data_IF_614313109409
#
_entry.id   IF_614313109409
#
_cell.length_a   1.000
_cell.length_b   1.000
_cell.length_c   1.000
_cell.angle_alpha   90.00
_cell.angle_beta   90.00
_cell.angle_gamma   90.00
#
_symmetry.space_group_name_H-M   'P 1'
#
loop_
_entity.id
_entity.type
_entity.pdbx_description
1 polymer ?
#
# COMPACT_ATOMS: atom_id res chain seq x y z
N UNK A 1 10.92 -19.09 19.91
CA UNK A 1 9.49 -18.82 19.70
C UNK A 1 9.42 -17.60 19.90
N UNK A 2 9.87 -16.97 21.10
CA UNK A 2 9.46 -15.85 21.60
C UNK A 2 9.85 -14.38 20.89
N UNK A 3 10.53 -14.60 19.94
CA UNK A 3 10.77 -13.31 19.10
C UNK A 3 10.08 -13.27 17.77
N UNK A 4 9.64 -14.50 17.53
CA UNK A 4 8.73 -14.47 16.01
C UNK A 4 7.70 -13.76 16.19
N UNK A 5 7.01 -13.88 17.41
CA UNK A 5 5.37 -13.65 17.70
C UNK A 5 5.32 -12.12 17.55
N UNK A 6 5.99 -11.23 18.36
CA UNK A 6 6.50 -10.36 18.61
C UNK A 6 6.83 -9.23 17.46
N UNK A 7 7.45 -9.57 16.53
CA UNK A 7 8.45 -9.63 15.08
C UNK A 7 7.08 -9.51 13.80
N UNK A 8 6.32 -10.64 14.28
CA UNK A 8 5.10 -10.82 13.20
C UNK A 8 4.29 -9.42 13.27
N UNK A 9 3.87 -9.40 14.62
CA UNK A 9 2.69 -8.56 14.89
C UNK A 9 2.92 -7.01 14.60
N UNK A 10 4.86 -6.76 14.81
CA UNK A 10 5.25 -5.66 14.52
C UNK A 10 5.05 -4.94 13.14
N UNK A 11 5.54 -6.30 12.19
CA UNK A 11 5.27 -6.17 10.82
C UNK A 11 4.03 -5.95 10.43
N UNK A 12 3.13 -6.48 10.82
CA UNK A 12 1.68 -6.37 10.37
C UNK A 12 1.23 -5.07 10.72
N UNK A 13 1.26 -4.62 11.95
CA UNK A 13 0.81 -3.86 12.66
C UNK A 13 1.71 -2.17 11.93
N UNK A 14 2.52 -2.34 11.69
CA UNK A 14 3.33 -1.51 10.53
C UNK A 14 3.23 -1.35 9.36
N UNK A 15 3.10 -2.69 8.38
CA UNK A 15 2.91 -2.65 6.96
C UNK A 15 1.39 -2.51 6.85
N UNK A 16 0.24 -2.61 7.94
CA UNK A 16 -1.25 -2.53 7.55
C UNK A 16 -1.17 -0.91 7.83
N UNK A 17 -0.49 0.12 8.73
CA UNK A 17 -0.90 1.32 8.65
C UNK A 17 -0.31 1.68 7.69
N UNK A 18 1.15 1.75 7.43
CA UNK A 18 1.30 2.40 6.17
C UNK A 18 0.77 2.12 4.98
N UNK A 19 0.66 1.15 4.52
CA UNK A 19 -0.39 0.99 3.59
C UNK A 19 -1.86 0.99 3.43
N UNK A 20 -2.60 1.20 4.77
CA UNK A 20 -3.13 2.22 4.75
C UNK A 20 -4.86 1.73 3.89
N UNK A 21 -5.44 0.31 3.84
CA UNK A 21 -6.28 -0.22 2.47
C UNK A 21 -7.86 0.67 3.15
N UNK A 22 -7.95 1.08 4.26
CA UNK A 22 -8.91 1.80 4.64
C UNK A 22 -9.13 3.32 4.10
N UNK A 23 -8.17 3.75 4.38
CA UNK A 23 -7.95 5.11 3.87
C UNK A 23 -7.85 5.20 2.47
N UNK A 24 -7.14 4.23 1.51
CA UNK A 24 -6.95 3.91 -0.08
C UNK A 24 -8.50 3.60 -0.40
N UNK A 25 -9.53 2.94 0.18
CA UNK A 25 -10.63 2.55 -0.05
C UNK A 25 -11.76 3.59 -0.51
N UNK A 26 -11.95 5.15 -0.12
CA UNK A 26 -12.77 5.88 -0.84
C UNK A 26 -11.90 6.65 -1.92
N UNK A 27 -10.57 6.79 -1.76
CA UNK A 27 -9.87 7.50 -3.18
C UNK A 27 -10.01 6.39 -4.56
N UNK A 28 -9.67 4.73 -4.35
CA UNK A 28 -10.07 3.98 -5.38
C UNK A 28 -11.30 4.43 -5.82
N UNK A 29 -12.23 3.83 -4.99
CA UNK A 29 -13.90 4.23 -5.44
C UNK A 29 -14.03 5.63 -6.27
N UNK A 30 -13.82 6.91 -6.10
CA UNK A 30 -13.83 7.91 -6.62
C UNK A 30 -13.30 7.75 -7.56
N UNK A 31 -11.24 7.41 -7.71
CA UNK A 31 -10.62 7.10 -9.18
C UNK A 31 -11.61 6.62 -10.17
N UNK A 32 -12.21 5.34 -9.81
CA UNK A 32 -12.96 4.51 -10.82
C UNK A 32 -14.41 4.79 -10.57
N UNK A 33 -14.91 5.51 -10.48
CA UNK A 33 -16.73 6.05 -10.46
C UNK A 33 -16.85 6.46 -12.16
N UNK A 34 -17.91 5.28 -12.61
CA UNK A 34 -17.84 4.96 -14.16
C UNK A 34 -17.14 3.80 -14.84
N UNK A 35 -16.54 3.29 -14.08
CA UNK A 35 -16.23 1.64 -14.83
C UNK A 35 -16.76 0.85 -14.25
N UNK A 36 -16.92 -0.42 -14.69
CA UNK A 36 -17.55 -1.81 -14.76
C UNK A 36 -16.63 -2.59 -13.47
N UNK A 37 -17.71 -3.31 -13.02
CA UNK A 37 -17.07 -4.16 -11.74
C UNK A 37 -16.09 -4.92 -12.24
N UNK A 38 -16.00 -5.86 -13.66
CA UNK A 38 -14.99 -6.62 -13.83
C UNK A 38 -13.43 -5.66 -13.76
N UNK A 39 -13.90 -4.43 -14.73
CA UNK A 39 -12.44 -3.48 -14.66
C UNK A 39 -11.83 -2.75 -12.84
N UNK A 40 -12.86 -2.92 -12.19
CA UNK A 40 -12.39 -2.41 -10.74
C UNK A 40 -11.75 -3.21 -10.37
N UNK A 41 -12.42 -4.74 -10.44
CA UNK A 41 -11.43 -6.10 -10.03
C UNK A 41 -10.60 -6.28 -10.89
N UNK A 42 -10.04 -5.85 -12.00
CA UNK A 42 -8.66 -6.23 -12.78
C UNK A 42 -7.67 -4.81 -12.14
N UNK A 43 -8.49 -3.92 -12.07
CA UNK A 43 -7.61 -2.45 -11.43
C UNK A 43 -6.89 -2.83 -9.75
N UNK A 44 -7.63 -3.54 -8.97
CA UNK A 44 -7.78 -3.91 -7.48
C UNK A 44 -6.28 -4.60 -7.66
N UNK A 45 -6.26 -5.84 -8.04
CA UNK A 45 -6.01 -7.54 -8.61
C UNK A 45 -4.64 -6.63 -9.11
N UNK A 46 -4.43 -6.13 -10.32
CA UNK A 46 -3.06 -5.47 -10.98
C UNK A 46 -2.31 -4.41 -9.71
N UNK A 47 -3.31 -3.18 -9.39
CA UNK A 47 -2.34 -2.52 -8.28
C UNK A 47 -1.68 -3.01 -6.90
N UNK A 48 -2.62 -4.38 -6.75
CA UNK A 48 -2.12 -5.07 -5.53
C UNK A 48 -0.83 -5.90 -5.75
N UNK A 49 -0.94 -6.39 -6.33
CA UNK A 49 0.37 -7.64 -7.20
C UNK A 49 1.58 -6.46 -7.69
N UNK A 50 1.64 -5.31 -8.01
CA UNK A 50 2.39 -4.79 -8.11
C UNK A 50 2.96 -4.03 -7.29
N UNK A 51 2.42 -3.77 -5.88
CA UNK A 51 3.25 -3.21 -5.16
C UNK A 51 3.30 -3.77 -4.13
N UNK A 52 2.91 -5.15 -4.32
CA UNK A 52 3.32 -6.34 -3.65
C UNK A 52 4.85 -6.58 -4.33
N UNK A 53 4.97 -7.14 -5.22
CA UNK A 53 6.40 -7.16 -5.66
C UNK A 53 7.69 -5.65 -5.82
N UNK A 54 6.93 -4.35 -5.87
CA UNK A 54 7.39 -3.23 -5.85
C UNK A 54 8.44 -3.51 -4.01
N UNK A 55 7.43 -3.48 -3.48
CA UNK A 55 7.83 -3.32 -1.58
C UNK A 55 8.92 -4.91 -1.67
N UNK A 56 8.41 -6.03 -2.09
CA UNK A 56 9.20 -7.19 -1.97
C UNK A 56 10.97 -6.63 -2.71
N UNK A 57 10.66 -6.18 -3.34
CA UNK A 57 11.95 -5.99 -4.29
C UNK A 57 12.89 -5.06 -3.55
N UNK A 58 12.32 -3.93 -3.29
CA UNK A 58 12.59 -2.85 -2.17
C UNK A 58 13.66 -3.71 -0.80
N UNK A 59 12.93 -4.68 -0.25
CA UNK A 59 12.67 -4.68 0.96
C UNK A 59 14.14 -6.00 0.78
N UNK A 60 13.99 -6.88 -0.07
CA UNK A 60 15.39 -7.61 -0.22
C UNK A 60 16.18 -7.17 -0.58
N UNK A 61 16.87 -5.89 -2.30
CA UNK A 61 17.69 -5.34 -3.14
C UNK A 61 18.36 -3.97 -1.68
N UNK A 62 17.49 -3.54 -1.16
CA UNK A 62 17.64 -1.89 0.04
C UNK A 62 18.78 -2.07 0.99
N UNK A 63 19.07 -3.42 1.07
CA UNK A 63 20.70 -3.53 1.68
C UNK A 63 21.66 -3.62 0.79
N UNK A 64 21.07 -4.12 -0.03
CA UNK A 64 22.50 -3.98 -1.06
C UNK A 64 22.38 -3.04 -1.78
N UNK A 65 21.79 -1.77 -1.89
CA UNK A 65 21.70 -0.20 -1.95
C UNK A 65 22.25 0.14 -1.03
N UNK A 66 22.33 0.11 0.07
CA UNK A 66 22.87 0.99 1.40
C UNK A 66 24.64 0.64 1.31
N UNK A 67 24.93 -0.77 1.12
CA UNK A 67 26.27 -1.59 0.93
C UNK A 67 26.81 -0.58 -0.40
N UNK A 68 26.21 -0.74 -1.53
CA UNK A 68 26.58 0.26 -2.36
C UNK A 68 26.61 1.36 -2.51
N UNK A 69 25.72 2.31 -2.34
CA UNK A 69 25.91 4.13 -2.34
C UNK A 69 27.08 4.09 -0.57
N UNK A 70 26.97 3.38 0.12
CA UNK A 70 27.58 3.79 1.54
C UNK A 70 26.48 4.32 2.96
N UNK A 71 25.53 4.01 2.27
CA UNK A 71 24.38 4.37 3.40
C UNK A 71 24.59 3.78 4.83
N UNK A 72 24.71 4.87 5.88
CA UNK A 72 24.25 4.20 6.73
C UNK A 72 22.93 3.87 7.28
N UNK A 73 23.15 2.82 7.84
CA UNK A 73 21.76 1.74 8.23
C UNK A 73 20.72 3.10 9.43
N UNK A 74 21.51 2.98 10.05
CA UNK A 74 21.25 3.95 11.47
C UNK A 74 20.78 5.87 10.45
N UNK A 75 21.79 6.08 9.92
CA UNK A 75 20.93 7.70 9.14
C UNK A 75 19.76 7.43 7.87
N UNK A 76 19.82 6.15 7.70
CA UNK A 76 18.41 5.75 7.26
C UNK A 76 17.42 5.91 7.74
N UNK A 77 17.40 5.37 8.98
CA UNK A 77 16.01 5.09 10.09
C UNK A 77 15.88 6.25 10.48
N UNK A 78 16.95 7.10 10.65
CA UNK A 78 16.20 8.82 11.13
C UNK A 78 16.02 9.34 9.91
N UNK A 79 16.26 9.55 9.09
CA UNK A 79 15.65 10.08 7.45
C UNK A 79 14.18 9.48 6.99
N UNK A 80 13.73 7.60 7.42
CA UNK A 80 12.82 7.01 7.15
C UNK A 80 11.66 7.21 8.25
N UNK A 81 11.88 7.78 9.59
CA UNK A 81 10.91 7.89 10.74
C UNK A 81 10.64 9.45 10.53
N UNK A 82 11.40 10.45 9.52
CA UNK A 82 11.10 12.00 9.40
C UNK A 82 10.30 11.57 8.73
N UNK A 83 10.03 10.73 7.32
CA UNK A 83 9.09 10.82 6.02
C UNK A 83 7.96 10.13 7.05
N UNK A 84 7.82 9.16 7.44
CA UNK A 84 6.92 8.46 8.14
C UNK A 84 6.01 9.47 9.63
N UNK A 85 7.14 9.94 10.05
CA UNK A 85 6.33 11.20 10.66
C UNK A 85 5.51 12.17 10.14
N UNK A 86 6.24 12.87 8.82
CA UNK A 86 5.64 13.64 8.05
C UNK A 86 4.45 13.07 7.33
N UNK A 87 4.01 12.01 6.70
CA UNK A 87 2.79 10.94 5.99
C UNK A 87 2.02 11.19 7.86
N UNK A 88 2.24 10.87 8.57
CA UNK A 88 1.14 10.70 9.82
C UNK A 88 0.59 12.37 9.56
N UNK A 89 1.59 13.20 9.97
CA UNK A 89 0.99 14.81 10.14
C UNK A 89 0.32 15.03 9.22
N UNK A 90 0.76 14.81 7.39
CA UNK A 90 -0.23 15.30 6.54
C UNK A 90 -2.01 14.10 6.64
N UNK A 91 -1.90 13.23 7.29
CA UNK A 91 -2.91 12.32 7.35
C UNK A 91 -3.58 13.13 8.18
N UNK A 92 -3.33 13.50 9.52
CA UNK A 92 -4.30 14.36 10.53
C UNK A 92 -4.34 15.61 10.11
N UNK A 93 -4.20 16.59 9.02
CA UNK A 93 -4.52 17.51 8.29
C UNK A 93 -5.67 17.38 7.31
N UNK A 94 -6.07 16.14 7.38
CA UNK A 94 -6.85 15.63 6.09
C UNK A 94 -6.22 16.75 4.32
N UNK A 95 -4.91 16.52 4.35
CA UNK A 95 -4.20 17.21 3.29
C UNK A 95 -3.83 16.00 2.43
N UNK A 96 -5.07 15.46 1.90
CA UNK A 96 -5.46 14.40 0.79
C UNK A 96 -4.77 14.88 -0.67
N UNK A 97 -3.52 14.89 -1.22
CA UNK A 97 -3.37 15.13 -2.41
C UNK A 97 -4.28 15.47 -3.06
N UNK A 98 -4.77 16.66 -3.30
CA UNK A 98 -6.77 16.46 -4.52
C UNK A 98 -5.62 15.47 -5.71
N UNK A 99 -5.22 15.00 -6.27
CA UNK A 99 -5.12 14.76 -7.78
C UNK A 99 -6.72 14.74 -8.58
N UNK A 100 -6.88 15.89 -9.03
CA UNK A 100 -7.63 16.30 -9.90
C UNK A 100 -7.68 15.59 -11.76
N UNK A 101 -7.88 14.17 -11.17
CA UNK A 101 -8.18 13.69 -12.62
C UNK A 101 -9.17 14.49 -13.58
N UNK A 102 -8.99 14.96 -14.48
CA UNK A 102 -9.86 15.31 -15.78
C UNK A 102 -10.46 14.24 -16.36
N UNK A 103 -12.27 14.57 -16.37
CA UNK A 103 -13.21 13.15 -16.56
C UNK A 103 -13.09 12.95 -18.10
N UNK A 104 -12.26 13.60 -19.15
CA UNK A 104 -12.37 13.06 -20.32
C UNK A 104 -10.76 11.93 -20.96
N UNK A 105 -10.36 11.17 -19.94
CA UNK A 105 -9.43 9.81 -20.09
C UNK A 105 -9.81 8.77 -19.72
N UNK A 106 -10.66 8.54 -19.45
CA UNK A 106 -11.20 7.85 -18.45
C UNK A 106 -11.00 5.70 -19.00
N UNK A 107 -11.31 5.64 -20.04
CA UNK A 107 -10.77 4.74 -20.73
C UNK A 107 -9.65 4.02 -21.22
N UNK A 108 -8.56 5.15 -21.69
CA UNK A 108 -7.24 4.86 -21.64
C UNK A 108 -6.68 4.85 -20.35
N UNK A 109 -7.28 5.38 -19.29
CA UNK A 109 -6.31 5.17 -18.06
C UNK A 109 -6.48 4.09 -16.87
N UNK A 110 -7.54 3.09 -17.45
CA UNK A 110 -7.31 2.03 -16.90
C UNK A 110 -6.44 1.38 -15.95
N UNK A 111 -5.61 1.23 -17.68
CA UNK A 111 -4.14 0.31 -17.01
C UNK A 111 -3.25 1.77 -16.39
N UNK A 112 -3.32 2.73 -16.40
CA UNK A 112 -2.36 3.74 -15.64
C UNK A 112 -3.39 3.58 -14.23
N UNK A 113 -4.17 3.52 -13.79
CA UNK A 113 -4.65 4.02 -12.23
C UNK A 113 -4.30 2.95 -11.24
N UNK A 114 -3.88 2.03 -12.25
CA UNK A 114 -3.24 0.40 -11.18
C UNK A 114 -2.04 1.04 -10.79
N UNK A 115 -1.13 1.46 -11.73
CA UNK A 115 0.12 1.81 -11.29
C UNK A 115 0.24 3.52 -10.86
N UNK A 116 -0.28 4.30 -11.15
CA UNK A 116 0.04 5.18 -10.33
C UNK A 116 -1.83 6.19 -10.52
N UNK A 117 -2.29 6.57 -9.42
CA UNK A 117 -1.24 6.67 -8.32
C UNK A 117 -1.42 5.32 -7.13
N UNK A 118 -2.78 4.44 -7.67
CA UNK A 118 -3.13 3.79 -6.74
C UNK A 118 -1.67 2.91 -6.23
N UNK A 119 -1.14 2.00 -7.26
CA UNK A 119 0.65 1.06 -6.56
C UNK A 119 1.47 1.97 -5.54
N UNK A 120 1.56 3.15 -6.88
CA UNK A 120 2.65 4.01 -5.96
C UNK A 120 1.81 5.48 -6.14
N UNK A 121 1.76 6.33 -5.40
CA UNK A 121 2.35 6.29 -4.04
C UNK A 121 1.82 5.98 -2.76
N UNK A 122 0.30 5.41 -3.46
CA UNK A 122 -1.01 4.85 -2.22
C UNK A 122 -0.68 3.24 -1.15
N UNK A 123 -0.86 2.29 -2.39
CA UNK A 123 -0.52 0.72 -1.59
C UNK A 123 1.02 0.76 -1.11
N UNK A 124 1.94 1.58 -1.81
CA UNK A 124 3.41 1.00 -1.50
C UNK A 124 4.24 2.35 -1.65
N UNK A 125 3.80 3.41 -0.71
CA UNK A 125 4.48 4.87 -0.54
C UNK A 125 5.65 4.26 0.11
N UNK A 126 6.32 5.68 0.11
CA UNK A 126 8.53 5.78 0.33
C UNK A 126 8.10 5.28 2.19
N UNK A 127 7.22 5.34 2.96
CA UNK A 127 7.21 5.05 4.41
C UNK A 127 7.15 3.29 4.13
N UNK A 128 6.39 2.50 3.83
CA UNK A 128 6.14 1.34 3.42
C UNK A 128 7.38 0.45 2.99
N UNK A 129 7.95 1.32 2.10
CA UNK A 129 9.32 0.71 1.35
C UNK A 129 10.73 0.91 2.56
N UNK A 130 10.71 1.99 3.04
CA UNK A 130 11.85 2.29 4.03
C UNK A 130 11.78 1.20 5.44
N UNK A 131 10.68 1.00 5.83
CA UNK A 131 10.25 0.12 6.66
C UNK A 131 10.49 -1.33 6.52
N UNK A 132 9.86 -1.60 5.05
CA UNK A 132 10.39 -3.04 4.52
C UNK A 132 12.10 -3.11 4.92
N UNK A 133 12.87 -2.16 4.43
CA UNK A 133 14.22 -2.27 4.50
C UNK A 133 14.53 -2.37 5.84
N UNK A 134 14.11 -1.23 6.58
CA UNK A 134 14.72 -1.68 7.98
C UNK A 134 14.30 -2.81 9.19
N UNK A 135 13.09 -3.13 8.63
CA UNK A 135 12.56 -4.71 9.44
C UNK A 135 13.65 -6.29 8.41
N UNK A 136 13.88 -5.87 7.42
CA UNK A 136 14.90 -6.99 6.93
C UNK A 136 16.31 -6.68 7.50
N UNK A 137 17.06 -5.81 7.75
CA UNK A 137 17.53 -5.29 8.56
C UNK A 137 17.61 -6.13 9.86
N UNK A 138 16.72 -6.10 10.59
CA UNK A 138 16.58 -6.18 11.53
C UNK A 138 15.92 -7.69 11.81
N UNK A 139 15.77 -8.29 10.67
CA UNK A 139 15.57 -9.54 10.68
C UNK A 139 16.88 -11.02 10.59
N UNK A 140 17.45 -10.72 11.73
CA UNK A 140 19.44 -11.53 11.83
C UNK A 140 18.98 -12.97 11.10
N UNK A 141 17.87 -13.97 11.57
CA UNK A 141 17.48 -14.93 11.74
C UNK A 141 16.79 -15.05 10.01
N UNK A 142 16.62 -16.61 9.32
CA UNK A 142 15.88 -16.85 8.39
C UNK A 142 14.53 -16.98 8.70
N UNK A 143 14.27 -17.81 10.44
CA UNK A 143 12.67 -17.29 10.33
C UNK A 143 12.28 -16.22 10.47
N UNK A 144 12.60 -15.28 10.77
CA UNK A 144 12.27 -14.09 10.79
C UNK A 144 12.26 -12.98 9.64
N UNK A 145 12.97 -13.50 8.29
CA UNK A 145 13.06 -13.01 7.15
C UNK A 145 11.86 -13.58 6.21
N UNK A 146 11.52 -14.94 6.90
CA UNK A 146 10.24 -15.58 5.95
C UNK A 146 9.30 -15.31 6.75
N UNK A 147 9.20 -14.99 8.12
CA UNK A 147 8.29 -14.72 8.51
C UNK A 147 7.86 -12.47 8.39
N UNK A 148 8.71 -12.02 8.03
CA UNK A 148 8.44 -10.41 7.16
C UNK A 148 8.17 -10.63 5.88
N UNK A 149 8.48 -11.97 4.89
CA UNK A 149 7.74 -11.95 3.60
C UNK A 149 6.14 -12.63 3.78
N UNK A 150 5.96 -13.15 4.69
CA UNK A 150 4.56 -13.99 4.81
C UNK A 150 3.46 -12.68 5.77
N UNK A 151 4.04 -11.98 6.36
CA UNK A 151 2.88 -11.02 6.47
C UNK A 151 3.18 -9.97 5.96
N UNK A 152 3.87 -9.34 5.01
CA UNK A 152 3.37 -8.58 3.81
C UNK A 152 2.69 -9.44 2.77
N UNK A 153 2.47 -10.55 2.53
CA UNK A 153 2.26 -11.28 1.84
C UNK A 153 0.09 -11.20 2.33
N UNK A 154 0.22 -10.91 3.39
CA UNK A 154 -0.96 -11.32 4.21
C UNK A 154 -1.86 -10.10 3.99
N UNK A 155 -1.08 -9.07 4.51
CA UNK A 155 -1.07 -7.54 4.66
C UNK A 155 -1.92 -7.13 2.77
N UNK A 156 -1.18 -7.44 1.70
CA UNK A 156 -1.67 -7.17 0.97
C UNK A 156 -2.60 -7.85 0.25
N UNK A 157 -3.22 -9.48 0.97
CA UNK A 157 -3.99 -10.11 0.63
C UNK A 157 -5.08 -9.37 1.39
N UNK A 158 -4.83 -9.29 2.73
CA UNK A 158 -6.15 -8.33 3.19
C UNK A 158 -6.58 -6.86 2.28
N UNK A 159 -5.43 -6.45 2.52
CA UNK A 159 -5.34 -5.06 1.03
C UNK A 159 -6.58 -5.76 0.27
N UNK A 160 -6.08 -6.54 -0.78
CA UNK A 160 -6.74 -7.02 -2.03
C UNK A 160 -8.61 -6.86 -1.68
N UNK A 161 -8.77 -7.99 -0.61
CA UNK A 161 -10.05 -8.55 0.05
C UNK A 161 -10.72 -7.04 0.49
N UNK A 162 -9.97 -6.11 1.05
CA UNK A 162 -10.83 -4.74 1.85
C UNK A 162 -11.41 -4.25 -0.15
N UNK A 163 -10.01 -3.90 -0.66
CA UNK A 163 -10.75 -3.31 -1.55
C UNK A 163 -11.74 -3.80 -2.20
N UNK A 164 -11.69 -5.16 -2.70
CA UNK A 164 -12.56 -5.79 -3.60
C UNK A 164 -14.18 -5.76 -2.84
N UNK A 165 -14.35 -5.57 -1.48
CA UNK A 165 -15.34 -5.70 -0.84
C UNK A 165 -16.07 -4.17 -0.65
N UNK A 166 -14.96 -3.43 -1.19
CA UNK A 166 -15.64 -1.92 -1.42
C UNK A 166 -16.24 -1.78 -2.34
N UNK A 167 -15.92 -2.58 -3.43
CA UNK A 167 -16.84 -2.08 -4.68
C UNK A 167 -18.20 -2.92 -4.73
N UNK A 168 -18.12 -3.58 -4.18
CA UNK A 168 -19.81 -4.33 -3.57
C UNK A 168 -20.78 -3.51 -2.66
N UNK A 169 -19.63 -2.97 -1.89
CA UNK A 169 -20.52 -1.93 -1.07
C UNK A 169 -21.61 -0.71 -1.57
N UNK A 170 -20.22 -0.29 -2.96
CA UNK A 170 -21.14 0.78 -3.73
C UNK A 170 -22.04 0.15 -4.60
N UNK A 171 -21.95 -0.97 -5.12
CA UNK A 171 -22.64 -1.06 -6.11
C UNK A 171 -24.46 -1.19 -4.94
N UNK A 172 -24.14 -2.13 -4.07
CA UNK A 172 -25.40 -1.78 -3.17
C UNK A 172 -26.18 -0.61 -2.52
N UNK A 173 -25.94 0.02 -2.45
CA UNK A 173 -25.71 1.33 -1.74
C UNK A 173 -26.37 2.36 -3.23
N UNK A 174 -25.83 2.48 -4.37
CA UNK A 174 -26.09 2.63 -5.39
C UNK A 174 -27.53 2.60 -6.47
N UNK A 175 -27.81 1.13 -6.42
CA UNK A 175 -29.15 0.37 -6.91
C UNK A 175 -29.97 0.92 -5.54
N UNK A 176 -29.93 1.19 -3.95
CA UNK A 176 -30.36 1.65 -3.54
C UNK A 176 -30.94 3.08 -3.48
N UNK A 177 -30.17 3.97 -4.27
CA UNK A 177 -30.02 5.17 -3.88
C UNK A 177 -30.99 5.68 -5.32
N UNK A 178 -30.81 5.04 -6.75
CA UNK A 178 -31.52 5.40 -7.75
C UNK A 178 -32.95 4.93 -7.69
N UNK A 179 -33.41 3.67 -6.46
CA UNK A 179 -34.80 3.29 -6.26
C UNK A 179 -35.81 4.22 -5.39
N UNK A 180 -34.72 5.61 -5.00
CA UNK A 180 -35.24 6.42 -3.98
C UNK A 180 -36.20 7.73 -4.72
N UNK A 181 -35.40 8.08 -6.09
CA UNK A 181 -35.81 9.19 -6.78
C UNK A 181 -36.93 8.83 -7.52
#
# INVERSE_FOLDING_TARGET
>A
MDTIIPFALLCFTSFFTLTNPLGTMPVFLTMTKGLDESERQHIIKRATIISFIILISFTFCGQFLFKFFGISTNGFRIAAGIIILKIGYDMLQARYTNTKLKDEEIKTYANDISITPLSIPMLCGPGAIANGIILMDDAHTWELKITLVVVIAIVYLLTYIILRLSTRLVSVIGETGNNVM
#
